data_IF_024094186821
#
_entry.id   IF_024094186821
#
_cell.length_a   1.000
_cell.length_b   1.000
_cell.length_c   1.000
_cell.angle_alpha   90.00
_cell.angle_beta   90.00
_cell.angle_gamma   90.00
#
_symmetry.space_group_name_H-M   'P 1'
#
loop_
_entity.id
_entity.type
_entity.pdbx_description
1 polymer ?
#
# COMPACT_ATOMS: atom_id res chain seq x y z
N UNK A 1 -11.12 -11.19 -2.51
CA UNK A 1 -11.20 -11.89 -1.54
C UNK A 1 -11.38 -11.59 0.00
N UNK A 2 -10.27 -10.61 0.25
CA UNK A 2 -10.74 -9.39 1.62
C UNK A 2 -12.03 -9.15 1.84
N UNK A 3 -12.38 -8.15 0.90
CA UNK A 3 -13.55 -7.48 1.13
C UNK A 3 -14.82 -8.11 1.87
N UNK A 4 -15.04 -8.90 1.38
CA UNK A 4 -15.98 -9.72 0.95
C UNK A 4 -15.68 -10.74 2.32
N UNK A 5 -14.76 -11.45 2.52
CA UNK A 5 -14.33 -11.71 3.88
C UNK A 5 -14.45 -11.51 5.34
N UNK A 6 -13.93 -10.07 5.01
CA UNK A 6 -14.15 -9.31 6.21
C UNK A 6 -15.82 -8.89 6.42
N UNK A 7 -16.29 -8.46 5.43
CA UNK A 7 -17.68 -8.49 5.69
C UNK A 7 -18.88 -9.78 6.00
N UNK A 8 -17.58 -10.80 6.62
CA UNK A 8 -18.94 -12.01 6.92
C UNK A 8 -18.67 -12.08 8.77
N UNK A 9 -18.40 -11.19 9.25
CA UNK A 9 -18.63 -10.65 10.64
C UNK A 9 -20.07 -9.72 10.46
N UNK A 10 -19.91 -9.41 9.61
CA UNK A 10 -21.41 -8.19 9.78
C UNK A 10 -22.75 -8.95 10.38
N UNK A 11 -22.80 -7.81 11.59
CA UNK A 11 -24.42 -8.47 12.34
C UNK A 11 -25.62 -8.93 11.24
N UNK A 12 -25.78 -7.63 10.29
CA UNK A 12 -26.94 -7.34 9.17
C UNK A 12 -26.30 -8.46 8.09
N UNK A 13 -25.17 -8.56 7.27
CA UNK A 13 -25.49 -8.64 6.21
C UNK A 13 -23.95 -9.75 5.92
N UNK A 14 -23.82 -10.20 7.31
CA UNK A 14 -22.68 -11.29 6.92
C UNK A 14 -23.19 -12.43 6.08
N UNK A 15 -24.41 -13.07 6.04
CA UNK A 15 -25.16 -14.18 5.82
C UNK A 15 -25.14 -13.86 4.54
N UNK A 16 -25.31 -12.72 4.10
CA UNK A 16 -25.77 -12.26 2.59
C UNK A 16 -23.92 -12.26 2.10
N UNK A 17 -23.30 -11.86 2.75
CA UNK A 17 -21.15 -11.95 2.10
C UNK A 17 -20.90 -13.23 1.79
N UNK A 18 -21.46 -13.88 2.55
CA UNK A 18 -21.52 -15.69 2.42
C UNK A 18 -21.54 -16.69 1.43
N UNK A 19 -22.98 -15.93 1.32
CA UNK A 19 -23.73 -16.84 0.16
C UNK A 19 -23.07 -16.51 -1.28
N UNK A 20 -22.65 -14.69 -1.53
CA UNK A 20 -22.12 -13.82 -2.74
C UNK A 20 -20.66 -15.02 -2.71
N UNK A 21 -19.62 -14.98 -1.19
CA UNK A 21 -18.30 -15.85 -1.50
C UNK A 21 -18.20 -16.89 -1.71
N UNK A 22 -19.25 -17.85 -1.25
CA UNK A 22 -19.38 -19.16 -1.67
C UNK A 22 -19.76 -19.87 -3.16
N UNK A 23 -20.99 -18.41 -3.95
CA UNK A 23 -20.78 -18.93 -4.98
C UNK A 23 -19.66 -18.44 -5.92
N UNK A 24 -19.05 -17.73 -5.68
CA UNK A 24 -17.91 -17.05 -6.41
C UNK A 24 -16.59 -18.37 -5.99
N UNK A 25 -16.95 -19.02 -4.96
CA UNK A 25 -15.14 -19.73 -5.18
C UNK A 25 -16.03 -20.92 -6.13
N UNK A 26 -17.22 -21.52 -5.60
CA UNK A 26 -18.03 -22.37 -6.22
C UNK A 26 -17.69 -22.44 -7.77
N UNK A 27 -18.22 -21.25 -8.88
CA UNK A 27 -17.79 -21.09 -9.70
C UNK A 27 -16.29 -20.47 -10.58
N UNK A 28 -15.62 -19.60 -9.40
CA UNK A 28 -14.13 -19.58 -9.81
C UNK A 28 -12.74 -20.14 -10.24
N UNK A 29 -13.50 -21.65 -10.03
CA UNK A 29 -12.32 -22.54 -10.75
C UNK A 29 -11.30 -23.11 -9.69
N UNK A 30 -10.58 -23.72 -10.02
CA UNK A 30 -9.32 -24.54 -9.47
C UNK A 30 -8.47 -23.31 -9.15
N UNK A 31 -7.82 -22.52 -10.13
CA UNK A 31 -6.53 -21.87 -10.40
C UNK A 31 -7.24 -20.59 -9.37
N UNK A 32 -7.53 -19.74 -9.57
CA UNK A 32 -8.41 -18.62 -8.72
C UNK A 32 -8.26 -18.95 -7.34
N UNK A 33 -9.21 -19.76 -6.86
CA UNK A 33 -9.03 -21.00 -5.53
C UNK A 33 -7.68 -20.92 -4.69
N UNK A 34 -7.28 -21.47 -5.33
CA UNK A 34 -5.79 -21.67 -5.35
C UNK A 34 -4.69 -20.25 -4.81
N UNK A 35 -5.24 -19.39 -5.47
CA UNK A 35 -4.49 -18.29 -5.91
C UNK A 35 -5.06 -17.35 -4.39
N UNK A 36 -6.39 -17.45 -4.15
CA UNK A 36 -7.07 -16.62 -3.28
C UNK A 36 -6.39 -17.40 -1.74
N UNK A 37 -6.42 -18.41 -1.31
CA UNK A 37 -6.08 -18.96 -0.55
C UNK A 37 -4.06 -18.55 -0.35
N UNK A 38 -3.15 -18.75 -1.10
CA UNK A 38 -2.16 -18.01 -1.17
C UNK A 38 -1.74 -16.39 -0.46
N UNK A 39 -2.92 -15.59 -0.86
CA UNK A 39 -3.01 -14.60 -1.05
C UNK A 39 -3.56 -14.26 0.76
N UNK A 40 -4.78 -15.18 1.28
CA UNK A 40 -5.34 -14.98 2.70
C UNK A 40 -4.02 -15.65 3.26
N UNK A 41 -2.86 -16.13 3.21
CA UNK A 41 -2.17 -17.53 3.82
C UNK A 41 -0.86 -15.77 4.12
N UNK A 42 -0.65 -15.52 3.06
CA UNK A 42 0.14 -14.34 3.22
C UNK A 42 -0.01 -13.17 3.79
N UNK A 43 -1.49 -12.77 3.72
CA UNK A 43 -2.25 -11.67 4.65
C UNK A 43 -2.16 -12.20 5.93
N UNK A 44 -2.35 -13.15 7.02
CA UNK A 44 -1.97 -14.10 7.68
C UNK A 44 -0.86 -13.26 8.29
N UNK A 45 -0.15 -14.13 7.43
CA UNK A 45 1.88 -14.25 8.33
C UNK A 45 2.22 -12.85 8.33
N UNK A 46 1.38 -11.91 7.27
CA UNK A 46 1.91 -10.47 7.48
C UNK A 46 1.55 -9.89 8.64
N UNK A 47 0.29 -9.91 8.90
CA UNK A 47 -0.39 -9.49 10.43
C UNK A 47 0.26 -10.21 11.53
N UNK A 48 0.51 -11.27 11.21
CA UNK A 48 0.90 -11.91 12.54
C UNK A 48 2.88 -11.38 12.79
N UNK A 49 3.50 -11.22 11.43
CA UNK A 49 4.57 -10.55 11.59
C UNK A 49 4.33 -9.15 12.65
N UNK A 50 3.55 -7.92 11.84
CA UNK A 50 3.09 -6.69 12.14
C UNK A 50 2.76 -6.61 13.39
N UNK A 51 1.83 -7.99 14.27
CA UNK A 51 1.74 -7.50 15.76
C UNK A 51 2.94 -7.86 16.12
N UNK A 52 3.71 -8.94 16.50
CA UNK A 52 4.84 -9.28 16.96
C UNK A 52 5.55 -7.70 16.77
N UNK A 53 5.81 -7.18 15.70
CA UNK A 53 6.47 -6.05 15.30
C UNK A 53 6.18 -4.89 16.66
N UNK A 54 4.93 -4.91 16.34
CA UNK A 54 4.03 -3.78 17.39
C UNK A 54 4.39 -4.25 18.92
N UNK A 55 4.80 -5.38 19.16
CA UNK A 55 4.75 -6.07 20.49
C UNK A 55 6.33 -5.79 21.08
N UNK A 56 7.18 -5.80 20.38
CA UNK A 56 8.53 -5.90 20.11
C UNK A 56 9.09 -6.97 20.51
N UNK A 57 8.21 -8.29 20.09
CA UNK A 57 8.51 -9.66 20.18
C UNK A 57 8.99 -10.52 19.18
N UNK A 58 10.45 -10.53 19.19
CA UNK A 58 11.22 -11.58 18.32
C UNK A 58 10.95 -11.82 16.88
N UNK A 59 11.83 -13.29 16.35
CA UNK A 59 12.17 -13.44 14.88
C UNK A 59 11.30 -13.64 14.32
N UNK A 60 9.67 -13.10 13.67
CA UNK A 60 8.63 -13.10 13.29
C UNK A 60 9.15 -13.00 11.17
N UNK A 61 10.69 -12.61 11.17
CA UNK A 61 10.77 -12.63 9.85
C UNK A 61 11.06 -14.07 8.84
N UNK A 62 11.44 -14.89 9.33
CA UNK A 62 11.85 -16.48 9.56
C UNK A 62 10.51 -17.23 8.68
N UNK A 63 9.19 -16.92 9.08
CA UNK A 63 7.89 -17.32 8.83
C UNK A 63 7.85 -17.26 6.96
N UNK A 64 7.71 -15.93 7.09
CA UNK A 64 7.61 -15.12 5.63
C UNK A 64 8.67 -15.32 4.30
N UNK A 65 9.70 -15.74 5.14
CA UNK A 65 10.49 -16.27 3.90
C UNK A 65 10.31 -18.29 3.63
N UNK A 66 9.95 -18.57 4.73
CA UNK A 66 9.23 -20.04 3.85
C UNK A 66 8.35 -20.54 3.62
N UNK A 67 7.19 -19.00 3.18
CA UNK A 67 6.21 -19.00 2.71
C UNK A 67 6.58 -18.60 1.62
N UNK A 68 7.70 -17.72 0.88
CA UNK A 68 8.16 -17.73 -0.38
C UNK A 68 8.89 -18.82 -1.17
N UNK A 69 9.42 -19.30 -0.14
CA UNK A 69 10.47 -20.59 -0.46
C UNK A 69 9.63 -21.74 -1.54
N UNK A 70 7.67 -21.52 -1.15
CA UNK A 70 7.43 -22.28 -1.73
C UNK A 70 6.19 -22.03 -2.80
N UNK A 71 6.26 -20.35 -2.64
CA UNK A 71 4.89 -19.92 -3.52
C UNK A 71 5.22 -18.79 -4.33
N UNK A 72 4.98 -18.20 -4.97
CA UNK A 72 4.57 -17.30 -5.72
C UNK A 72 3.23 -16.75 -5.41
N UNK A 73 2.77 -15.71 -5.05
CA UNK A 73 1.87 -15.13 -4.86
C UNK A 73 1.51 -13.72 -5.72
N UNK A 74 0.36 -13.81 -6.37
CA UNK A 74 -0.86 -12.27 -6.62
C UNK A 74 -0.72 -11.17 -5.43
N UNK A 75 -0.56 -10.15 -5.40
CA UNK A 75 -0.94 -9.38 -4.46
C UNK A 75 -2.59 -8.56 -4.26
N UNK A 76 -2.62 -9.20 -3.09
CA UNK A 76 -4.24 -8.46 -2.52
C UNK A 76 -4.54 -7.44 -3.23
N UNK A 77 -3.86 -6.15 -3.06
CA UNK A 77 -3.68 -5.14 -3.41
C UNK A 77 -3.59 -5.09 -5.42
N UNK A 78 -2.94 -5.41 -5.55
CA UNK A 78 -3.13 -5.36 -7.13
C UNK A 78 -2.36 -6.76 -8.07
N UNK A 79 -3.53 -7.53 -8.11
CA UNK A 79 -3.95 -8.98 -8.76
C UNK A 79 -2.98 -8.50 -9.90
N UNK A 80 -2.27 -7.88 -10.97
CA UNK A 80 -1.16 -7.54 -11.82
C UNK A 80 -0.18 -7.99 -10.93
N UNK A 81 0.35 -7.81 -9.89
CA UNK A 81 1.50 -7.87 -9.58
C UNK A 81 2.12 -9.45 -9.05
N UNK A 82 3.07 -10.01 -8.84
CA UNK A 82 3.30 -11.60 -8.60
C UNK A 82 4.23 -11.19 -7.71
N UNK A 83 4.48 -11.50 -6.51
CA UNK A 83 5.31 -11.60 -5.61
C UNK A 83 6.31 -12.54 -5.62
N UNK A 84 7.60 -12.93 -5.67
CA UNK A 84 8.43 -14.42 -5.84
C UNK A 84 8.99 -14.92 -4.41
N UNK A 85 9.47 -13.48 -3.86
CA UNK A 85 10.32 -13.63 -2.55
C UNK A 85 10.41 -12.21 -2.06
N UNK A 86 10.81 -12.04 -0.81
CA UNK A 86 10.67 -11.22 0.15
C UNK A 86 12.34 -10.56 -0.28
N UNK A 87 12.68 -9.38 -0.29
CA UNK A 87 14.17 -8.64 0.15
C UNK A 87 13.90 -7.76 1.42
N UNK A 88 14.44 -9.03 2.39
CA UNK A 88 14.60 -8.62 3.60
C UNK A 88 15.25 -7.55 4.03
N UNK A 89 16.42 -7.43 3.70
CA UNK A 89 17.15 -5.98 3.60
C UNK A 89 16.76 -5.07 3.63
N UNK A 90 15.42 -4.62 2.54
CA UNK A 90 14.16 -3.30 2.43
C UNK A 90 13.74 -3.54 3.03
N UNK A 91 13.62 -4.76 4.10
CA UNK A 91 11.89 -4.36 4.69
C UNK A 91 11.93 -3.71 6.16
N UNK A 92 11.34 -2.86 6.37
CA UNK A 92 11.51 -2.28 7.79
C UNK A 92 10.10 -1.80 8.49
N UNK A 93 10.18 -1.36 9.28
CA UNK A 93 9.00 -0.13 9.98
C UNK A 93 9.11 0.91 10.51
N UNK A 94 7.82 1.78 10.15
CA UNK A 94 7.75 2.95 10.14
C UNK A 94 7.56 3.27 11.66
N UNK A 95 8.33 4.19 11.98
CA UNK A 95 8.71 5.12 13.31
C UNK A 95 7.06 5.79 13.81
N UNK A 96 6.10 5.91 12.80
CA UNK A 96 5.04 6.09 13.76
C UNK A 96 4.26 5.53 14.51
N UNK A 97 3.38 6.20 15.26
CA UNK A 97 2.40 5.38 16.14
C UNK A 97 1.77 3.78 16.33
N UNK A 98 1.54 3.97 14.92
CA UNK A 98 1.07 2.48 14.34
C UNK A 98 1.93 1.43 14.15
N UNK A 99 3.08 1.98 14.22
CA UNK A 99 4.51 1.09 13.68
C UNK A 99 4.18 -0.08 12.70
N UNK A 100 3.73 0.79 11.29
CA UNK A 100 3.87 -0.29 10.09
C UNK A 100 4.74 -0.64 9.16
N UNK A 101 4.23 -2.18 8.72
CA UNK A 101 5.85 -2.61 8.09
C UNK A 101 5.44 -1.92 6.69
N UNK A 102 7.21 -1.90 6.50
CA UNK A 102 7.20 -1.91 5.31
C UNK A 102 7.92 -2.82 4.52
N UNK A 103 6.96 -3.39 3.42
CA UNK A 103 7.37 -4.94 3.49
C UNK A 103 7.57 -4.67 2.04
N UNK A 104 9.12 -5.61 1.49
CA UNK A 104 9.78 -5.54 0.09
C UNK A 104 9.40 -6.57 -0.48
N UNK A 105 9.21 -6.85 -1.91
CA UNK A 105 8.79 -8.07 -2.21
C UNK A 105 9.52 -7.99 -3.43
N UNK A 106 10.36 -9.07 -4.21
CA UNK A 106 10.60 -8.60 -5.80
C UNK A 106 9.46 -9.24 -6.48
N UNK A 107 9.84 -8.44 -7.62
CA UNK A 107 8.89 -9.06 -8.64
C UNK A 107 8.99 -10.50 -9.49
N UNK A 108 7.78 -10.43 -9.88
CA UNK A 108 8.22 -12.29 -10.58
C UNK A 108 8.03 -11.84 -12.03
N UNK A 109 7.99 -11.02 -12.12
CA UNK A 109 8.12 -10.32 -13.76
C UNK A 109 10.03 -9.84 -13.17
N UNK A 110 10.94 -10.13 -14.94
CA UNK A 110 12.23 -10.00 -14.26
C UNK A 110 12.01 -8.44 -15.42
N UNK A 111 11.10 -8.04 -16.10
CA UNK A 111 11.18 -6.71 -16.16
C UNK A 111 10.63 -5.42 -15.31
N UNK A 112 9.73 -6.37 -14.54
CA UNK A 112 9.07 -5.72 -13.33
C UNK A 112 10.09 -4.77 -11.87
N UNK A 113 10.16 -3.61 -11.87
CA UNK A 113 9.72 -2.68 -10.53
C UNK A 113 9.69 -3.97 -9.31
N UNK A 114 10.87 -3.24 -8.09
CA UNK A 114 10.34 -3.59 -7.20
C UNK A 114 9.24 -3.54 -5.79
N UNK A 115 8.34 -4.36 -5.32
CA UNK A 115 6.64 -4.20 -5.06
C UNK A 115 7.13 -4.21 -3.98
N UNK A 116 6.79 -2.72 -3.49
CA UNK A 116 7.12 -2.19 -1.88
C UNK A 116 5.13 -1.96 -1.48
N UNK A 117 5.35 -2.17 -0.53
CA UNK A 117 3.72 -2.11 0.39
C UNK A 117 3.85 -1.71 2.07
N UNK A 118 3.39 -0.93 2.22
CA UNK A 118 2.99 -0.63 3.99
C UNK A 118 1.99 -1.66 4.31
N UNK A 119 2.32 -2.55 5.32
CA UNK A 119 1.28 -3.32 5.57
C UNK A 119 1.07 -2.98 6.70
N UNK A 120 -0.47 -2.06 7.67
CA UNK A 120 -0.64 -1.65 9.05
C UNK A 120 -1.56 -2.87 9.70
N UNK A 121 -1.96 -2.82 10.72
CA UNK A 121 -2.27 -3.41 11.74
C UNK A 121 -2.72 -2.50 13.10
N UNK A 122 -4.06 -2.84 13.11
CA UNK A 122 -4.59 -1.46 14.55
C UNK A 122 -5.47 -0.19 14.01
N UNK A 123 -5.85 -0.59 12.14
CA UNK A 123 -6.51 1.01 11.65
C UNK A 123 -7.22 0.23 10.69
N UNK A 124 -8.37 0.58 10.39
CA UNK A 124 -9.80 0.45 9.76
C UNK A 124 -9.26 1.20 8.20
N UNK A 125 -8.70 0.45 7.56
CA UNK A 125 -8.58 0.98 6.04
C UNK A 125 -9.98 1.18 5.36
N UNK A 126 -11.35 0.65 5.83
CA UNK A 126 -12.42 1.13 5.09
C UNK A 126 -12.40 2.22 4.26
N UNK A 127 -12.16 3.69 5.15
CA UNK A 127 -12.78 5.06 5.09
C UNK A 127 -11.58 5.08 3.69
N UNK A 128 -10.10 4.68 4.30
CA UNK A 128 -9.26 5.26 3.01
C UNK A 128 -9.48 4.85 1.40
N UNK A 129 -9.93 3.37 2.01
CA UNK A 129 -10.54 2.80 0.23
C UNK A 129 -11.53 3.40 0.11
N UNK A 130 -12.36 4.17 0.61
CA UNK A 130 -14.11 5.05 -0.13
C UNK A 130 -12.71 6.34 -0.73
N UNK A 131 -12.36 6.83 0.24
CA UNK A 131 -11.61 8.43 -0.31
C UNK A 131 -11.21 8.07 -1.21
N UNK A 132 -10.02 7.36 -1.24
CA UNK A 132 -9.37 7.11 -2.73
C UNK A 132 -10.00 6.63 -3.69
N UNK A 133 -10.83 5.47 -3.77
CA UNK A 133 -11.84 5.31 -4.85
C UNK A 133 -13.08 6.27 -5.27
N UNK A 134 -13.06 7.25 -4.15
CA UNK A 134 -13.92 8.68 -4.59
C UNK A 134 -12.81 9.34 -5.44
N UNK A 135 -11.47 10.03 -5.26
CA UNK A 135 -10.95 10.70 -5.78
C UNK A 135 -10.10 9.77 -6.78
N UNK A 136 -10.35 8.93 -7.21
CA UNK A 136 -10.46 7.95 -8.79
C UNK A 136 -11.36 8.68 -9.83
N UNK A 137 -12.81 8.73 -9.04
CA UNK A 137 -13.61 9.18 -9.96
C UNK A 137 -13.62 10.39 -9.97
N UNK A 138 -13.15 11.40 -9.11
CA UNK A 138 -13.45 12.69 -9.46
C UNK A 138 -11.61 12.70 -10.70
N UNK A 139 -10.86 12.27 -10.70
CA UNK A 139 -9.90 12.33 -11.45
C UNK A 139 -9.92 11.92 -13.04
N UNK A 140 -11.10 10.61 -12.82
CA UNK A 140 -11.24 10.46 -14.20
C UNK A 140 -12.94 11.07 -15.17
N UNK A 141 -13.38 12.14 -14.13
CA UNK A 141 -14.16 13.24 -14.41
C UNK A 141 -13.15 14.14 -15.18
N UNK A 142 -12.30 14.90 -14.19
CA UNK A 142 -11.10 15.82 -15.00
C UNK A 142 -10.72 15.54 -15.94
N UNK A 143 -10.20 14.66 -16.23
CA UNK A 143 -9.60 13.95 -17.39
C UNK A 143 -10.37 13.90 -18.48
N UNK A 144 -11.59 13.57 -17.97
CA UNK A 144 -12.40 13.71 -19.31
C UNK A 144 -13.16 15.10 -19.92
N UNK A 145 -13.00 16.27 -19.09
CA UNK A 145 -13.42 16.99 -19.54
C UNK A 145 -12.01 17.95 -19.59
N UNK A 146 -10.66 17.59 -19.79
CA UNK A 146 -9.65 17.82 -20.56
C UNK A 146 -8.69 18.71 -19.45
N UNK A 147 -8.62 18.30 -18.21
CA UNK A 147 -8.66 18.42 -16.88
C UNK A 147 -7.46 17.76 -16.05
N UNK A 148 -6.14 17.81 -16.38
CA UNK A 148 -5.03 16.88 -16.09
C UNK A 148 -4.62 17.54 -14.27
N UNK A 149 -4.80 17.02 -13.21
CA UNK A 149 -4.33 17.85 -12.19
C UNK A 149 -3.13 16.79 -11.56
N UNK A 150 -2.62 15.97 -12.42
CA UNK A 150 -1.78 15.26 -11.86
C UNK A 150 -1.51 14.40 -10.64
N UNK A 151 -2.92 13.74 -10.61
CA UNK A 151 -3.44 13.00 -9.30
C UNK A 151 -2.47 11.92 -9.18
N UNK A 152 -1.49 11.58 -7.68
CA UNK A 152 -1.02 10.47 -7.26
C UNK A 152 -1.96 9.67 -6.58
N UNK A 153 -2.74 8.67 -6.89
CA UNK A 153 -3.74 7.55 -6.46
C UNK A 153 -2.83 6.70 -6.47
N UNK A 154 -2.56 6.19 -5.22
CA UNK A 154 -2.55 4.73 -4.72
C UNK A 154 -2.86 3.88 -4.29
N UNK A 155 -2.55 2.16 -4.33
CA UNK A 155 -3.95 1.55 -4.02
C UNK A 155 -3.46 1.54 -2.38
N UNK A 156 -4.91 1.21 -1.52
CA UNK A 156 -5.20 1.24 -0.50
C UNK A 156 -6.37 -0.28 -0.49
N UNK A 157 -5.78 -1.41 0.30
CA UNK A 157 -6.95 -2.38 0.28
C UNK A 157 -6.74 -2.88 2.29
N UNK A 158 -8.21 -3.07 2.55
CA UNK A 158 -8.60 -3.61 4.07
C UNK A 158 -8.39 -4.82 3.66
N UNK A 159 -7.97 -5.72 4.18
CA UNK A 159 -7.51 -7.06 3.82
C UNK A 159 -8.12 -8.05 4.95
N UNK A 160 -8.76 -7.54 6.10
CA UNK A 160 -9.54 -8.18 7.41
C UNK A 160 -9.68 -6.70 8.26
N UNK A 161 -10.31 -7.18 9.77
CA UNK A 161 -10.68 -6.11 10.83
C UNK A 161 -9.54 -5.59 11.23
N UNK A 162 -9.29 -4.17 10.97
CA UNK A 162 -8.31 -3.10 11.57
C UNK A 162 -6.95 -3.05 10.88
N UNK A 163 -6.78 -4.08 9.46
CA UNK A 163 -5.95 -4.29 9.26
C UNK A 163 -5.86 -4.10 7.77
N UNK A 164 -4.39 -4.15 6.64
CA UNK A 164 -4.78 -4.18 5.57
C UNK A 164 -3.41 -3.33 5.05
N UNK A 165 -3.17 -3.40 3.52
CA UNK A 165 -2.20 -3.05 2.71
C UNK A 165 -2.25 -1.73 1.64
N UNK A 166 -1.45 -0.43 2.04
CA UNK A 166 -0.78 0.39 0.89
C UNK A 166 -0.04 0.65 0.23
N UNK A 167 -0.01 0.60 -0.74
CA UNK A 167 0.94 0.92 -1.62
C UNK A 167 1.85 2.33 -1.40
N UNK A 168 3.10 1.70 -1.51
CA UNK A 168 4.49 2.56 -1.38
C UNK A 168 4.76 3.37 -2.53
N UNK A 169 4.49 4.74 -2.85
CA UNK A 169 4.88 5.83 -3.82
C UNK A 169 6.33 5.86 -4.12
N UNK A 170 7.03 5.12 -4.78
CA UNK A 170 8.08 5.07 -5.01
C UNK A 170 8.63 6.84 -4.96
N UNK A 171 9.66 7.48 -4.28
CA UNK A 171 10.80 8.40 -4.60
C UNK A 171 9.69 9.61 -3.87
N UNK A 172 9.62 9.25 -2.48
CA UNK A 172 8.41 9.86 -1.89
C UNK A 172 8.72 9.90 -0.32
N UNK A 173 9.10 11.44 -0.06
CA UNK A 173 8.57 11.62 1.60
C UNK A 173 7.92 12.51 1.97
N UNK A 174 7.60 12.34 3.46
CA UNK A 174 6.35 12.86 3.82
C UNK A 174 6.81 14.74 4.16
N UNK A 175 6.06 15.47 4.14
CA UNK A 175 6.72 17.13 3.99
C UNK A 175 7.15 17.47 5.61
N UNK A 176 6.50 16.46 6.53
CA UNK A 176 7.12 16.51 7.95
C UNK A 176 8.61 16.19 7.97
N UNK A 177 9.10 15.07 7.12
CA UNK A 177 10.43 14.81 7.49
C UNK A 177 10.99 15.71 6.08
N UNK A 178 10.70 16.13 5.28
CA UNK A 178 11.57 17.01 4.81
C UNK A 178 11.97 18.35 5.55
N UNK A 179 10.54 18.89 6.57
CA UNK A 179 10.95 19.80 7.26
C UNK A 179 12.00 19.78 8.30
N UNK A 180 11.64 18.79 9.20
CA UNK A 180 12.52 18.29 10.07
C UNK A 180 14.45 18.39 9.82
N UNK A 181 14.80 18.05 7.90
CA UNK A 181 15.65 18.17 8.16
C UNK A 181 16.32 19.46 8.11
N UNK A 182 15.79 20.20 8.13
CA UNK A 182 15.73 21.94 8.15
C UNK A 182 15.83 22.46 10.09
N UNK A 183 15.44 21.29 10.56
CA UNK A 183 15.71 21.76 12.23
C UNK A 183 14.15 21.96 12.69
N UNK A 184 13.57 21.83 14.17
CA UNK A 184 12.47 21.73 14.61
C UNK A 184 11.65 22.59 14.32
N UNK A 185 12.12 24.11 13.75
CA UNK A 185 10.95 25.24 13.27
C UNK A 185 11.02 24.88 11.76
N UNK A 186 11.41 24.14 11.16
CA UNK A 186 11.14 24.18 9.75
C UNK A 186 10.01 23.95 9.21
N UNK A 187 9.07 23.48 9.79
CA UNK A 187 7.72 23.61 9.61
C UNK A 187 6.68 24.66 9.67
N UNK A 188 7.55 26.05 10.18
CA UNK A 188 7.16 27.58 9.67
C UNK A 188 7.71 28.29 9.00
N UNK A 189 8.86 27.54 8.12
CA UNK A 189 9.78 27.78 7.00
C UNK A 189 9.33 27.53 5.30
N UNK A 190 8.70 28.79 4.70
CA UNK A 190 9.00 28.50 3.14
C UNK A 190 9.81 28.04 2.74
N UNK A 191 11.19 27.70 2.89
CA UNK A 191 12.11 27.84 2.04
C UNK A 191 12.36 25.62 2.02
N UNK A 192 12.55 25.16 3.30
CA UNK A 192 12.21 23.53 2.95
C UNK A 192 12.22 23.04 1.55
N UNK A 193 10.69 22.79 1.54
CA UNK A 193 10.38 22.45 0.53
C UNK A 193 10.75 22.45 -0.70
N UNK A 194 11.49 24.27 -0.87
CA UNK A 194 11.89 24.55 -2.60
C UNK A 194 13.05 24.34 -2.95
N UNK A 195 13.99 24.28 -1.21
CA UNK A 195 15.42 23.90 -1.44
C UNK A 195 15.52 22.30 -1.76
N UNK A 196 14.57 21.78 -1.06
CA UNK A 196 14.64 20.26 -1.33
C UNK A 196 13.92 19.99 -2.48
N UNK A 197 12.87 20.17 -3.36
CA UNK A 197 12.84 20.32 -4.68
C UNK A 197 14.29 20.58 -5.57
N UNK A 198 14.82 21.92 -5.23
CA UNK A 198 15.94 22.38 -5.78
C UNK A 198 17.08 21.24 -5.94
N UNK A 199 17.09 20.90 -4.57
CA UNK A 199 17.63 19.19 -4.94
C UNK A 199 18.17 18.48 -5.65
N UNK A 200 16.84 17.75 -5.89
CA UNK A 200 16.41 16.94 -6.77
C UNK A 200 16.30 17.32 -7.95
N UNK A 201 16.37 18.63 -8.29
CA UNK A 201 16.05 19.35 -9.52
C UNK A 201 17.18 20.24 -9.99
N UNK A 202 18.29 20.03 -10.10
CA UNK A 202 19.46 20.92 -9.91
C UNK A 202 19.60 21.74 -11.22
N UNK A 203 18.80 21.65 -12.61
CA UNK A 203 18.46 22.47 -13.50
C UNK A 203 17.14 23.30 -13.66
N UNK A 204 17.69 24.49 -13.97
CA UNK A 204 16.01 25.11 -13.87
C UNK A 204 15.16 25.26 -14.76
N UNK A 205 14.78 24.79 -15.65
CA UNK A 205 14.44 23.84 -16.86
C UNK A 205 13.17 22.25 -15.81
N UNK A 206 14.24 21.38 -15.26
CA UNK A 206 13.91 20.45 -14.43
C UNK A 206 12.80 21.19 -13.71
N UNK A 207 13.60 22.19 -12.51
CA UNK A 207 13.15 22.81 -11.53
C UNK A 207 11.51 24.05 -12.02
N UNK A 208 11.38 24.35 -13.07
CA UNK A 208 10.44 24.98 -13.44
C UNK A 208 9.46 23.96 -13.85
N UNK A 209 10.02 23.13 -14.64
CA UNK A 209 8.58 21.42 -14.33
C UNK A 209 8.18 21.44 -13.83
N UNK A 210 9.17 21.36 -12.54
CA UNK A 210 8.10 20.34 -11.02
C UNK A 210 7.31 21.44 -10.50
N UNK A 211 8.09 22.49 -10.12
CA UNK A 211 7.44 23.61 -9.84
C UNK A 211 5.62 24.04 -10.75
N UNK A 212 5.70 23.83 -12.05
CA UNK A 212 4.43 23.66 -12.43
C UNK A 212 3.95 22.23 -12.26
N UNK A 213 4.43 21.37 -12.09
CA UNK A 213 3.39 20.52 -11.43
C UNK A 213 2.65 20.26 -10.23
N UNK A 214 3.57 20.91 -9.37
CA UNK A 214 3.26 21.06 -7.59
C UNK A 214 1.95 21.84 -7.64
N UNK A 215 1.98 22.97 -8.76
CA UNK A 215 0.38 23.79 -8.60
C UNK A 215 -0.39 23.62 -8.82
N UNK A 216 -0.45 21.82 -9.97
CA UNK A 216 -1.61 21.44 -10.20
C UNK A 216 -2.48 20.31 -9.14
N UNK A 217 -0.96 19.85 -8.41
CA UNK A 217 -1.60 18.78 -7.37
C UNK A 217 -1.77 19.15 -6.00
N UNK A 218 -1.92 20.71 -5.43
CA UNK A 218 -1.75 20.64 -4.29
C UNK A 218 -3.46 20.52 -3.98
#
# INVERSE_FOLDING_TARGET
MGLLKDALHDAQFGARYEHVLGALLSVGGKGLREELLKQTKLVQLLGGVAEKVRQASGSARQVLQSFFLRNKCRLPLNPSLVAKELNIKSCSFFSSNAVPLKVTMVNADPMGEEINVMFKVGEDLRQDMLALQMIKIMDKIWLKEGLDLRMVIFKCLSTGRDRGMVELVPASDTLRKIQVEYGVTGSFKDKPLAEWLRKYNPSEEEYEKVIGKSSYSR
#
